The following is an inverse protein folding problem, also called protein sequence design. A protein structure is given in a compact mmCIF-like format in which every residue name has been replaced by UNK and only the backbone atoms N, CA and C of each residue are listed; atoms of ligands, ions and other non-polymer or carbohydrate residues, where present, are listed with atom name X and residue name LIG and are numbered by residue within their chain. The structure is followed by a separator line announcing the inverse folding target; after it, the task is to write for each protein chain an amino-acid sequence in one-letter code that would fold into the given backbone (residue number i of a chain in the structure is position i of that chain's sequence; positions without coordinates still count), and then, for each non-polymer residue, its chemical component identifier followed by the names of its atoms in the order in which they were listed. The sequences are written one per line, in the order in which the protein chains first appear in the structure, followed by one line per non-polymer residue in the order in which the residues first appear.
data_IF_266966354280
#
_entry.id   IF_266966354280
#
_cell.length_a   1.000
_cell.length_b   1.000
_cell.length_c   1.000
_cell.angle_alpha   90.00
_cell.angle_beta   90.00
_cell.angle_gamma   90.00
#
_symmetry.space_group_name_H-M   'P 1'
#
loop_
_entity.id
_entity.type
_entity.pdbx_description
1 polymer ?
#
# COMPACT_ATOMS: atom_id res chain seq x y z
N UNK A 1 11.72 -18.39 13.74
CA UNK A 1 11.69 -17.80 12.58
C UNK A 1 11.34 -16.01 13.17
N UNK A 2 12.33 -15.55 12.03
CA UNK A 2 12.31 -13.65 12.74
C UNK A 2 11.16 -13.25 11.64
N UNK A 3 10.16 -12.23 12.87
CA UNK A 3 9.07 -11.51 12.33
C UNK A 3 9.63 -10.58 11.29
N UNK A 4 8.80 -10.28 10.11
CA UNK A 4 9.49 -9.33 9.29
C UNK A 4 7.89 -8.83 8.67
N UNK A 5 7.97 -7.38 9.11
CA UNK A 5 6.65 -6.60 8.79
C UNK A 5 6.15 -6.51 6.80
N UNK A 6 7.15 -6.29 6.38
CA UNK A 6 7.20 -5.86 4.87
C UNK A 6 7.11 -7.69 4.24
N UNK A 7 6.27 -8.10 3.33
CA UNK A 7 6.78 -9.16 2.28
C UNK A 7 8.05 -9.25 1.57
N UNK A 8 8.84 -10.72 1.64
CA UNK A 8 10.14 -10.51 1.59
C UNK A 8 10.67 -9.98 0.27
N UNK A 9 9.68 -9.65 -1.29
CA UNK A 9 9.94 -8.95 -2.41
C UNK A 9 10.14 -7.36 -1.93
N UNK A 10 10.23 -6.96 -1.04
CA UNK A 10 9.83 -5.46 -0.50
C UNK A 10 11.21 -5.08 0.63
N UNK A 11 11.33 -3.96 0.41
CA UNK A 11 12.13 -3.37 1.24
C UNK A 11 11.73 -1.48 1.45
N UNK A 12 12.66 -0.76 2.65
CA UNK A 12 12.13 0.21 2.49
C UNK A 12 13.41 1.01 1.77
N UNK A 13 13.14 2.46 1.37
CA UNK A 13 14.44 3.19 1.30
C UNK A 13 13.90 4.32 0.90
N UNK A 14 14.89 5.56 0.77
CA UNK A 14 14.69 7.03 0.33
C UNK A 14 14.01 7.33 -0.51
N UNK A 15 13.16 7.72 -0.78
CA UNK A 15 12.10 8.18 -2.12
C UNK A 15 12.78 8.85 -3.20
N UNK A 16 12.55 9.18 -4.06
CA UNK A 16 12.69 10.68 -4.99
C UNK A 16 11.56 11.32 -4.94
N UNK A 17 10.22 10.46 -4.48
CA UNK A 17 9.08 11.20 -4.71
C UNK A 17 8.76 11.97 -2.98
N UNK A 18 9.07 11.22 -2.03
CA UNK A 18 8.93 11.93 -0.82
C UNK A 18 9.16 11.07 0.82
N UNK A 19 10.05 11.10 1.56
CA UNK A 19 10.37 10.39 2.54
C UNK A 19 10.91 9.00 2.51
N UNK A 20 10.27 8.30 2.95
CA UNK A 20 10.53 6.85 2.63
C UNK A 20 9.06 6.31 1.49
N UNK A 21 10.17 5.24 0.55
CA UNK A 21 8.90 4.10 -0.13
C UNK A 21 9.23 2.98 0.18
N UNK A 22 8.34 2.44 -0.73
CA UNK A 22 8.38 0.81 -0.75
C UNK A 22 9.43 0.93 -2.27
N UNK A 23 10.08 0.09 -2.14
CA UNK A 23 10.91 -0.93 -3.18
C UNK A 23 10.84 -1.75 -3.50
N UNK A 24 11.03 -2.82 -4.57
CA UNK A 24 11.06 -3.71 -5.53
C UNK A 24 12.88 -4.64 -5.08
N UNK A 25 12.79 -5.76 -3.95
CA UNK A 25 13.97 -6.45 -4.28
C UNK A 25 14.05 -7.63 -5.10
N UNK A 26 13.01 -7.80 -5.92
CA UNK A 26 13.48 -8.84 -7.07
C UNK A 26 12.12 -8.34 -8.02
N UNK A 27 12.11 -8.75 -9.31
CA UNK A 27 11.32 -8.97 -10.03
C UNK A 27 9.71 -9.35 -9.71
N UNK A 28 8.55 -8.29 -9.75
CA UNK A 28 7.21 -8.63 -9.82
C UNK A 28 6.80 -8.35 -10.90
N UNK A 29 5.68 -10.07 -11.14
CA UNK A 29 4.68 -9.41 -12.21
C UNK A 29 3.36 -8.69 -11.54
N UNK A 30 3.22 -8.73 -12.95
CA UNK A 30 1.48 -7.97 -13.05
C UNK A 30 0.17 -8.72 -12.20
N UNK A 31 -0.48 -7.81 -11.51
CA UNK A 31 -1.84 -8.51 -10.57
C UNK A 31 -1.17 -9.34 -9.40
N UNK A 32 -0.18 -9.27 -8.80
CA UNK A 32 0.46 -10.11 -7.65
C UNK A 32 -0.26 -9.33 -6.43
N UNK A 33 -0.22 -9.97 -5.10
CA UNK A 33 -1.42 -8.95 -3.97
C UNK A 33 -0.23 -9.01 -2.82
N UNK A 34 0.60 -7.64 -3.13
CA UNK A 34 1.38 -7.44 -2.05
C UNK A 34 1.24 -7.43 -0.55
N UNK A 35 -0.29 -7.23 -0.20
CA UNK A 35 -0.71 -7.64 1.02
C UNK A 35 -1.53 -6.05 1.46
N UNK A 36 -2.34 -6.54 2.81
CA UNK A 36 -2.98 -5.56 3.15
C UNK A 36 -2.34 -4.06 3.35
N UNK A 37 -2.63 -3.16 2.87
CA UNK A 37 -2.55 -2.23 2.89
C UNK A 37 -3.21 -1.11 4.34
N UNK A 38 -4.49 -1.27 4.11
CA UNK A 38 -5.31 -0.55 5.10
C UNK A 38 -6.70 -1.68 5.64
N UNK A 39 -6.69 -1.20 6.96
CA UNK A 39 -7.93 -1.85 7.71
C UNK A 39 -9.09 -1.05 8.34
N UNK A 40 -10.42 -0.76 7.65
CA UNK A 40 -11.31 0.16 7.66
C UNK A 40 -11.21 0.22 9.33
N UNK A 41 -11.21 1.55 10.21
CA UNK A 41 -11.78 1.49 11.41
C UNK A 41 -12.03 3.26 11.72
N UNK A 42 -13.22 3.18 12.42
CA UNK A 42 -14.06 4.13 12.35
C UNK A 42 -13.08 5.32 13.48
N UNK A 43 -12.52 4.82 14.51
CA UNK A 43 -11.73 5.24 15.53
C UNK A 43 -10.34 6.05 15.06
N UNK A 44 -10.05 5.83 13.86
CA UNK A 44 -8.45 6.12 13.23
C UNK A 44 -8.60 7.05 12.58
N UNK A 45 -7.90 7.75 11.88
CA UNK A 45 -7.51 9.17 11.15
C UNK A 45 -8.28 8.49 9.89
N UNK A 46 -8.96 9.26 9.35
CA UNK A 46 -9.81 9.20 7.93
C UNK A 46 -10.31 7.69 7.88
N UNK A 47 -10.51 6.96 8.82
CA UNK A 47 -10.86 5.84 9.22
C UNK A 47 -10.29 4.62 8.63
N UNK A 48 -9.17 5.04 8.54
CA UNK A 48 -8.28 3.50 8.42
C UNK A 48 -7.49 3.31 9.24
N UNK A 49 -6.67 2.12 9.74
CA UNK A 49 -5.58 1.79 9.84
C UNK A 49 -4.31 1.38 9.22
N UNK A 50 -3.30 2.12 9.33
CA UNK A 50 -1.95 1.63 7.88
C UNK A 50 -1.60 0.80 8.33
N UNK A 51 -1.45 -0.36 7.42
CA UNK A 51 0.06 -1.53 7.79
C UNK A 51 1.23 -0.75 7.08
N UNK A 52 2.65 -1.13 7.27
CA UNK A 52 3.92 -0.79 7.13
C UNK A 52 3.64 -0.72 5.16
N UNK A 53 2.54 -1.67 4.74
CA UNK A 53 2.90 -1.27 3.05
C UNK A 53 1.72 -0.02 2.75
N UNK A 54 0.58 0.07 3.72
CA UNK A 54 -0.33 1.33 3.34
C UNK A 54 0.62 2.60 4.05
N UNK A 55 1.37 2.57 4.92
CA UNK A 55 2.47 3.59 5.80
C UNK A 55 3.51 4.38 4.35
N UNK A 56 4.04 3.43 3.68
CA UNK A 56 5.28 3.34 3.03
C UNK A 56 5.21 3.73 1.50
N UNK A 57 4.31 2.87 1.55
CA UNK A 57 3.75 3.32 -0.49
C UNK A 57 3.27 4.99 -0.66
N UNK A 58 4.28 4.98 -1.47
CA UNK A 58 4.13 6.64 -1.97
C UNK A 58 3.20 6.89 -3.50
N UNK A 59 2.63 8.10 -3.32
CA UNK A 59 1.79 8.51 -4.78
C UNK A 59 2.35 8.87 -5.93
N UNK A 60 1.97 8.59 -6.93
CA UNK A 60 2.12 9.12 -8.50
C UNK A 60 0.78 9.18 -9.32
N UNK A 61 0.68 10.20 -10.21
CA UNK A 61 -0.10 10.32 -11.45
C UNK A 61 0.34 9.23 -12.54
N UNK A 62 1.31 8.74 -12.32
CA UNK A 62 1.57 7.44 -13.12
C UNK A 62 2.01 6.35 -12.00
N UNK A 63 0.82 5.38 -11.47
CA UNK A 63 0.96 4.01 -10.84
C UNK A 63 1.69 3.01 -10.84
N UNK A 64 2.17 2.45 -10.42
CA UNK A 64 2.51 1.04 -11.05
C UNK A 64 1.79 -0.01 -9.99
N UNK A 65 1.15 0.52 -9.07
CA UNK A 65 0.36 -0.33 -8.14
C UNK A 65 -0.87 0.47 -7.56
N UNK A 66 -2.19 -0.21 -7.16
CA UNK A 66 -3.70 0.04 -6.82
C UNK A 66 -3.91 -0.43 -5.84
N UNK A 67 -5.04 -0.15 -5.12
CA UNK A 67 -5.38 -0.31 -4.13
C UNK A 67 -6.85 -0.98 -4.21
N UNK A 68 -7.21 -2.30 -3.41
CA UNK A 68 -8.75 -2.80 -3.78
C UNK A 68 -9.07 -3.21 -2.67
N UNK A 69 -10.58 -2.56 -2.43
CA UNK A 69 -11.11 -3.23 -1.49
C UNK A 69 -11.40 -4.39 -1.29
N UNK A 70 -11.58 -5.01 -0.41
CA UNK A 70 -11.79 -6.37 0.14
C UNK A 70 -13.17 -6.78 1.25
N UNK A 71 -13.65 -6.74 0.67
CA UNK A 71 -14.89 -7.41 1.47
C UNK A 71 -14.56 -9.10 2.49
N UNK A 72 -14.18 -8.59 3.70
CA UNK A 72 -14.07 -10.04 4.61
C UNK A 72 -15.11 -10.83 4.97
N UNK A 73 -15.35 -12.09 4.98
CA UNK A 73 -15.81 -12.76 6.02
C UNK A 73 -15.48 -13.88 6.50
N UNK A 74 -15.41 -13.72 7.92
CA UNK A 74 -16.15 -13.06 9.00
C UNK A 74 -16.06 -11.86 8.80
N UNK A 75 -16.63 -10.32 8.79
CA UNK A 75 -16.42 -8.92 8.54
C UNK A 75 -15.48 -8.80 9.61
N UNK A 76 -14.07 -8.27 9.62
CA UNK A 76 -13.51 -7.52 10.75
C UNK A 76 -13.92 -6.68 11.53
N UNK A 77 -14.78 -5.83 11.26
CA UNK A 77 -16.31 -5.13 12.16
C UNK A 77 -17.05 -4.92 11.27
N UNK A 78 -18.30 -4.34 11.96
CA UNK A 78 -19.54 -3.92 10.93
C UNK A 78 -19.35 -3.22 10.20
N UNK A 79 -19.68 -4.06 8.88
CA UNK A 79 -19.11 -3.53 7.81
C UNK A 79 -17.70 -3.46 7.88
N UNK A 80 -17.06 -4.06 8.34
CA UNK A 80 -15.34 -3.48 7.84
C UNK A 80 -14.79 -4.34 6.34
N UNK A 81 -14.39 -3.33 6.13
CA UNK A 81 -13.81 -3.62 4.86
C UNK A 81 -11.29 -3.82 4.98
N UNK A 82 -10.94 -5.11 4.33
CA UNK A 82 -8.84 -4.38 3.74
C UNK A 82 -9.49 -3.91 2.29
N UNK A 83 -8.29 -3.57 2.36
CA UNK A 83 -7.51 -2.58 1.10
C UNK A 83 -6.24 -3.24 1.42
N UNK A 84 -6.22 -4.02 -0.01
CA UNK A 84 -5.02 -4.84 -0.45
C UNK A 84 -4.08 -3.63 -1.56
N UNK A 85 -2.49 -3.78 -1.56
CA UNK A 85 -2.21 -3.17 -2.52
C UNK A 85 -1.58 -4.56 -3.68
N UNK A 86 -1.90 -3.86 -5.12
CA UNK A 86 -1.60 -5.03 -6.01
C UNK A 86 -1.21 -4.09 -7.19
N UNK A 87 0.05 -5.16 -7.76
CA UNK A 87 0.69 -4.47 -8.88
C UNK A 87 -0.11 -4.46 -10.03
N UNK A 88 0.13 -3.33 -10.65
CA UNK A 88 -0.86 -3.20 -11.88
C UNK A 88 -0.32 -3.26 -13.44
N UNK A 89 1.34 -3.77 -13.01
CA UNK A 89 2.00 -3.96 -14.17
C UNK A 89 3.08 -4.74 -13.31
N UNK A 90 4.19 -5.72 -14.56
CA UNK A 90 5.67 -5.69 -13.89
C UNK A 90 6.24 -4.65 -13.36
N UNK A 91 7.09 -5.38 -11.69
CA UNK A 91 7.41 -4.02 -11.30
C UNK A 91 9.47 -4.69 -11.31
N UNK A 92 9.69 -3.96 -11.93
CA UNK A 92 11.34 -4.47 -12.08
C UNK A 92 12.40 -4.52 -10.47
N UNK A 93 13.39 -5.22 -10.17
CA UNK A 93 13.85 -5.33 -9.11
C UNK A 93 14.64 -3.81 -8.45
N UNK A 94 14.09 -3.03 -7.60
CA UNK A 94 14.79 -1.61 -7.43
C UNK A 94 13.82 -0.61 -7.33
N UNK A 95 12.80 -0.99 -8.73
CA UNK A 95 11.79 -0.22 -8.69
C UNK A 95 10.86 0.28 -7.73
N UNK A 96 10.37 1.64 -7.60
CA UNK A 96 9.68 1.86 -6.35
C UNK A 96 8.15 1.59 -6.19
N UNK A 97 7.18 1.60 -5.67
CA UNK A 97 6.26 1.13 -5.87
C UNK A 97 5.16 2.26 -5.45
N UNK A 98 4.47 2.85 -6.52
CA UNK A 98 3.51 3.92 -6.32
C UNK A 98 2.34 4.07 -6.91
N UNK A 99 1.34 4.39 -5.86
CA UNK A 99 -0.06 4.40 -5.99
C UNK A 99 -0.86 5.62 -6.91
N UNK A 100 -1.90 5.73 -6.60
CA UNK A 100 -2.81 6.92 -6.48
C UNK A 100 -3.24 7.16 -5.43
N UNK A 101 -3.21 8.22 -4.98
CA UNK A 101 -4.26 8.06 -3.60
C UNK A 101 -5.67 8.56 -3.64
N UNK A 102 -6.38 7.98 -2.85
CA UNK A 102 -7.49 7.95 -2.68
C UNK A 102 -8.46 8.49 -1.54
N UNK A 103 -7.04 8.74 -0.21
CA UNK A 103 -7.96 9.23 1.22
C UNK A 103 -8.23 10.36 1.51
N UNK A 104 -7.30 11.01 0.76
CA UNK A 104 -7.15 12.34 0.19
C UNK A 104 -6.82 13.82 -0.59
N UNK A 105 -7.71 14.57 -1.14
CA UNK A 105 -7.83 15.15 -1.44
C UNK A 105 -6.07 16.20 -1.64
N UNK A 106 -5.52 15.50 -2.73
CA UNK A 106 -4.35 15.94 -2.78
C UNK A 106 -4.55 17.70 -3.39
N UNK A 107 -4.83 18.52 -2.19
CA UNK A 107 -4.79 19.84 -2.15
C UNK A 107 -5.49 20.06 -1.35
N UNK A 108 -5.04 20.47 -0.21
CA UNK A 108 -5.30 21.42 1.48
C UNK A 108 -4.02 20.70 2.11
N UNK A 109 -2.75 21.56 2.01
CA UNK A 109 -1.55 22.00 3.14
C UNK A 109 -2.73 22.93 3.74
N UNK A 110 -2.45 23.06 5.10
CA UNK A 110 -2.45 23.99 6.16
C UNK A 110 -1.63 24.77 6.45
#
# INVERSE_FOLDING_TARGET
MTYRPLPPCLTIKESSVDGLGLFATEDIEEGVSLGVSHISNVNFENGYVRTPLGGFVNHSNEPNCEFKKEVTFPPIAKNGSIIRLYTLREISKGEELLTKYWLYSIGEKE
#
